data_IF_421352964523
#
_entry.id   IF_421352964523
#
_cell.length_a   1.000
_cell.length_b   1.000
_cell.length_c   1.000
_cell.angle_alpha   90.00
_cell.angle_beta   90.00
_cell.angle_gamma   90.00
#
_symmetry.space_group_name_H-M   'P 1'
#
loop_
_entity.id
_entity.type
_entity.pdbx_description
1 polymer ?
#
# COMPACT_ATOMS: atom_id res chain seq x y z
N UNK A 1 2.38 -25.34 -30.40
CA UNK A 1 2.92 -25.45 -29.37
C UNK A 1 3.70 -24.15 -28.97
N UNK A 2 2.44 -22.77 -28.87
CA UNK A 2 2.99 -21.87 -29.30
C UNK A 2 2.19 -20.36 -27.95
N UNK A 3 1.38 -20.90 -27.15
CA UNK A 3 0.83 -19.66 -26.27
C UNK A 3 0.75 -20.83 -24.76
N UNK A 4 0.17 -21.44 -24.88
CA UNK A 4 0.34 -22.17 -23.56
C UNK A 4 1.41 -22.94 -23.04
N UNK A 5 2.49 -23.31 -23.73
CA UNK A 5 4.15 -23.07 -23.11
C UNK A 5 4.36 -21.99 -22.31
N UNK A 6 4.42 -20.66 -23.24
CA UNK A 6 4.47 -19.50 -22.72
C UNK A 6 4.25 -19.04 -21.49
N UNK A 7 2.52 -19.02 -21.34
CA UNK A 7 2.01 -18.52 -20.23
C UNK A 7 2.33 -19.72 -18.79
N UNK A 8 2.88 -20.83 -19.07
CA UNK A 8 3.21 -21.75 -17.93
C UNK A 8 4.55 -21.58 -17.69
N UNK A 9 5.19 -20.97 -18.56
CA UNK A 9 6.85 -20.67 -17.83
C UNK A 9 7.06 -19.31 -17.68
N UNK A 10 5.97 -18.34 -17.89
CA UNK A 10 5.74 -16.97 -17.51
C UNK A 10 5.43 -17.40 -15.80
N UNK A 11 4.44 -18.22 -15.58
CA UNK A 11 3.98 -18.26 -14.32
C UNK A 11 4.75 -19.16 -13.50
N UNK A 12 5.71 -19.80 -13.54
CA UNK A 12 6.95 -20.65 -13.16
C UNK A 12 7.76 -19.56 -13.13
N UNK A 13 7.89 -18.42 -14.04
CA UNK A 13 9.26 -17.39 -13.65
C UNK A 13 8.34 -16.71 -12.47
N UNK A 14 7.20 -16.36 -12.79
CA UNK A 14 6.65 -15.47 -10.92
C UNK A 14 6.57 -16.30 -10.21
N UNK A 15 6.69 -17.18 -9.80
CA UNK A 15 6.58 -18.39 -8.87
C UNK A 15 8.14 -18.05 -7.95
N UNK A 16 8.92 -18.87 -9.20
CA UNK A 16 10.53 -18.50 -8.11
C UNK A 16 10.90 -17.29 -8.20
N UNK A 17 10.04 -15.85 -8.41
CA UNK A 17 10.58 -14.47 -8.27
C UNK A 17 9.80 -14.41 -7.19
N UNK A 18 8.86 -14.64 -6.40
CA UNK A 18 8.01 -14.89 -5.65
C UNK A 18 8.60 -15.57 -4.35
N UNK A 19 8.62 -16.52 -4.48
CA UNK A 19 9.95 -17.50 -3.62
C UNK A 19 10.94 -16.09 -3.09
N UNK A 20 11.76 -15.75 -3.88
CA UNK A 20 13.16 -15.02 -3.57
C UNK A 20 12.56 -13.61 -2.48
N UNK A 21 11.20 -13.36 -3.52
CA UNK A 21 10.82 -12.16 -2.00
C UNK A 21 10.36 -12.59 -0.53
N UNK A 22 9.69 -13.72 -0.32
CA UNK A 22 9.16 -14.11 0.74
C UNK A 22 10.27 -14.70 1.59
N UNK A 23 11.35 -15.72 0.88
CA UNK A 23 12.90 -15.69 1.32
C UNK A 23 13.30 -14.73 2.35
N UNK A 24 13.56 -13.47 1.68
CA UNK A 24 14.00 -12.40 1.86
C UNK A 24 13.79 -12.00 2.97
N UNK A 25 12.26 -11.59 2.63
CA UNK A 25 11.35 -10.88 4.19
C UNK A 25 11.43 -12.09 5.46
N UNK A 26 11.55 -13.22 5.18
CA UNK A 26 11.45 -14.35 6.14
C UNK A 26 13.28 -14.10 7.20
N UNK A 27 13.82 -13.69 6.04
CA UNK A 27 15.28 -13.38 6.81
C UNK A 27 15.47 -11.82 7.42
N UNK A 28 15.14 -10.90 7.14
CA UNK A 28 14.94 -9.86 7.61
C UNK A 28 13.52 -9.24 7.42
N UNK A 29 12.41 -9.63 8.14
CA UNK A 29 11.01 -9.32 8.55
C UNK A 29 10.75 -7.65 8.57
N UNK A 30 11.72 -7.25 9.71
CA UNK A 30 11.66 -5.46 9.85
C UNK A 30 11.90 -4.58 8.80
N UNK A 31 12.60 -5.04 7.56
CA UNK A 31 13.09 -4.14 6.58
C UNK A 31 12.00 -4.02 5.65
N UNK A 32 11.06 -2.73 6.37
CA UNK A 32 10.00 -2.60 5.21
C UNK A 32 10.51 -2.22 3.68
N UNK A 33 11.75 -2.02 3.73
CA UNK A 33 12.30 -1.52 1.99
C UNK A 33 11.94 -3.18 1.21
N UNK A 34 12.02 -4.39 1.67
CA UNK A 34 11.44 -5.76 1.00
C UNK A 34 10.19 -5.66 0.88
N UNK A 35 9.58 -6.02 2.29
CA UNK A 35 8.24 -5.18 1.85
C UNK A 35 7.84 -4.33 0.99
N UNK A 36 7.96 -3.40 0.53
CA UNK A 36 7.38 -2.15 -0.39
C UNK A 36 7.81 -3.02 -1.69
N UNK A 37 8.78 -3.53 -1.72
CA UNK A 37 9.62 -4.19 -3.30
C UNK A 37 9.09 -5.66 -3.70
N UNK A 38 8.96 -5.92 -2.97
CA UNK A 38 7.70 -7.32 -2.95
C UNK A 38 6.31 -6.65 -3.39
N UNK A 39 5.74 -5.48 -3.04
CA UNK A 39 4.39 -5.28 -3.32
C UNK A 39 4.30 -4.18 -4.48
N UNK A 40 5.25 -3.65 -4.88
CA UNK A 40 5.85 -3.34 -6.24
C UNK A 40 5.74 -3.97 -7.16
N UNK A 41 6.73 -5.44 -7.03
CA UNK A 41 6.81 -6.39 -8.07
C UNK A 41 5.27 -7.01 -8.39
N UNK A 42 4.38 -6.93 -7.77
CA UNK A 42 2.76 -7.53 -8.01
C UNK A 42 2.01 -6.08 -8.14
N UNK A 43 2.45 -5.52 -8.01
CA UNK A 43 2.18 -3.98 -8.66
C UNK A 43 2.46 -3.95 -9.90
N UNK A 44 3.34 -4.49 -10.51
CA UNK A 44 4.09 -4.11 -11.67
C UNK A 44 3.40 -5.21 -12.65
N UNK A 45 3.12 -6.93 -12.21
CA UNK A 45 2.53 -7.95 -12.61
C UNK A 45 0.99 -7.74 -12.78
N UNK A 46 0.24 -6.12 -12.28
CA UNK A 46 -1.04 -6.06 -12.25
C UNK A 46 -1.80 -6.86 -11.47
N UNK A 47 -1.36 -7.76 -9.92
CA UNK A 47 -1.79 -8.19 -8.88
C UNK A 47 -1.98 -7.79 -7.56
N UNK A 48 -2.73 -6.78 -8.39
CA UNK A 48 -3.22 -5.69 -6.88
C UNK A 48 -3.52 -6.84 -5.36
N UNK A 49 -4.56 -7.77 -5.81
CA UNK A 49 -4.93 -7.91 -4.70
C UNK A 49 -3.71 -9.07 -4.35
N UNK A 50 -2.83 -8.98 -4.28
CA UNK A 50 -1.51 -9.59 -4.16
C UNK A 50 -0.54 -8.61 -3.08
N UNK A 51 -0.26 -7.40 -4.32
CA UNK A 51 0.41 -6.24 -3.68
C UNK A 51 -0.50 -5.57 -2.17
N UNK A 52 -1.71 -6.01 -2.05
CA UNK A 52 -2.66 -5.62 -0.94
C UNK A 52 -2.16 -5.97 -0.07
N UNK A 53 -1.98 -7.17 0.03
CA UNK A 53 -1.74 -8.79 1.18
C UNK A 53 -0.32 -9.05 1.33
N UNK A 54 0.28 -8.13 0.43
CA UNK A 54 1.93 -7.73 0.85
C UNK A 54 2.44 -6.85 1.69
N UNK A 55 1.41 -5.93 1.32
CA UNK A 55 1.26 -4.74 2.51
C UNK A 55 0.55 -5.01 3.63
N UNK A 56 -0.72 -5.19 3.81
CA UNK A 56 -1.26 -5.96 5.11
C UNK A 56 0.03 -6.88 6.14
N UNK A 57 0.55 -7.55 5.71
CA UNK A 57 1.28 -8.36 5.58
C UNK A 57 2.93 -7.63 6.79
N UNK A 58 2.58 -6.80 5.89
CA UNK A 58 4.09 -6.22 6.18
C UNK A 58 3.50 -4.92 7.65
N UNK A 59 2.03 -4.22 7.31
CA UNK A 59 1.83 -4.01 8.82
C UNK A 59 1.26 -4.70 10.21
N UNK A 60 1.13 -5.62 9.58
CA UNK A 60 1.36 -6.49 11.11
C UNK A 60 2.51 -7.11 11.45
N UNK A 61 3.71 -6.77 10.98
CA UNK A 61 4.98 -6.58 11.68
C UNK A 61 5.02 -5.06 12.12
N UNK A 62 4.76 -4.34 11.65
CA UNK A 62 5.02 -2.78 11.93
C UNK A 62 3.95 -1.71 11.86
N UNK A 63 2.63 -1.81 12.11
CA UNK A 63 1.35 -0.94 12.20
C UNK A 63 1.71 0.42 12.47
N UNK A 64 3.01 0.62 13.29
CA UNK A 64 3.32 2.50 13.67
C UNK A 64 4.82 2.86 12.86
N UNK A 65 5.14 2.37 11.59
CA UNK A 65 5.26 2.74 10.83
C UNK A 65 4.59 3.72 10.05
N UNK A 66 4.67 5.08 10.08
CA UNK A 66 4.22 6.05 9.05
C UNK A 66 4.67 6.12 7.32
N UNK A 67 5.58 5.51 7.43
CA UNK A 67 6.10 5.26 5.83
C UNK A 67 5.67 4.24 5.00
N UNK A 68 5.02 3.08 5.96
CA UNK A 68 4.54 1.79 5.55
C UNK A 68 3.29 2.09 5.25
N UNK A 69 2.27 2.76 6.23
CA UNK A 69 1.12 3.54 5.73
C UNK A 69 1.31 4.19 4.44
N UNK A 70 2.11 5.30 4.44
CA UNK A 70 1.84 6.08 3.31
C UNK A 70 2.47 5.18 2.04
N UNK A 71 3.39 4.50 1.71
CA UNK A 71 3.80 3.39 0.96
C UNK A 71 2.46 2.77 0.07
N UNK A 72 1.48 2.34 1.43
CA UNK A 72 0.03 1.60 0.72
C UNK A 72 -0.60 2.23 0.57
N UNK A 73 -1.36 3.32 1.23
CA UNK A 73 -2.33 4.81 0.37
C UNK A 73 -1.02 5.42 -1.20
N UNK A 74 -0.03 5.48 -1.14
CA UNK A 74 0.46 6.06 -2.68
C UNK A 74 0.30 4.65 -3.36
N UNK A 75 0.24 3.61 -3.18
CA UNK A 75 0.10 2.11 -3.83
C UNK A 75 -1.49 2.16 -4.41
N UNK A 76 -2.56 2.54 -4.04
CA UNK A 76 -4.28 2.87 -4.14
C UNK A 76 -4.46 3.98 -4.68
N UNK A 77 -3.82 4.89 -4.35
CA UNK A 77 -3.52 5.90 -5.27
C UNK A 77 -3.40 6.24 -6.51
N UNK A 78 -1.97 5.42 -7.32
CA UNK A 78 -1.67 5.02 -8.35
C UNK A 78 -2.64 4.11 -9.19
N UNK A 79 -3.03 3.36 -8.58
CA UNK A 79 -3.42 2.91 -9.07
C UNK A 79 -5.52 2.74 -9.05
N UNK A 80 -5.61 4.26 -8.73
CA UNK A 80 -6.99 4.74 -8.69
C UNK A 80 -8.10 4.25 -7.91
N UNK A 81 -7.33 3.22 -6.73
CA UNK A 81 -8.41 2.61 -5.99
C UNK A 81 -8.43 3.52 -4.86
N UNK A 82 -9.33 4.36 -5.65
CA UNK A 82 -10.12 5.58 -4.26
C UNK A 82 -10.34 5.20 -3.19
N UNK A 83 -11.27 4.54 -2.97
CA UNK A 83 -12.01 3.44 -1.82
C UNK A 83 -11.15 3.14 -0.91
N UNK A 84 -10.01 1.93 -1.79
CA UNK A 84 -8.91 1.31 -1.00
C UNK A 84 -8.02 2.45 0.09
N UNK A 85 -7.73 3.29 -0.90
CA UNK A 85 -7.23 4.60 -0.49
C UNK A 85 -7.40 5.28 1.03
N UNK A 86 -8.80 5.92 0.61
CA UNK A 86 -9.61 6.16 1.87
C UNK A 86 -9.52 5.33 2.74
N UNK A 87 -9.97 3.98 3.11
CA UNK A 87 -10.11 2.98 3.80
C UNK A 87 -8.55 3.15 4.65
N UNK A 88 -7.34 2.73 3.89
CA UNK A 88 -5.79 2.57 4.04
C UNK A 88 -5.35 4.20 4.95
N UNK A 89 -6.13 5.18 4.20
CA UNK A 89 -5.80 6.94 4.75
C UNK A 89 -6.21 6.75 6.53
N UNK A 90 -7.20 6.61 6.44
CA UNK A 90 -8.27 6.69 7.45
C UNK A 90 -7.87 5.73 8.51
N UNK A 91 -7.13 4.27 8.93
CA UNK A 91 -6.79 3.50 9.68
C UNK A 91 -5.31 4.10 9.93
N UNK A 92 -4.78 4.89 9.01
CA UNK A 92 -3.26 5.08 9.47
C UNK A 92 -3.32 6.59 10.51
N UNK A 93 -4.28 6.98 10.17
CA UNK A 93 -4.51 8.95 10.80
C UNK A 93 -5.30 8.53 12.16
N UNK A 94 -6.07 7.40 12.51
CA UNK A 94 -6.25 6.63 13.69
C UNK A 94 -5.34 6.22 14.26
N UNK A 95 -4.62 5.53 13.98
CA UNK A 95 -3.43 4.64 14.50
C UNK A 95 -2.36 5.80 14.94
N UNK A 96 -2.32 6.90 13.83
CA UNK A 96 -1.00 7.58 14.24
C UNK A 96 -1.24 9.58 14.03
N UNK A 97 -2.32 9.90 14.62
CA UNK A 97 -2.91 10.73 14.43
C UNK A 97 -2.03 12.28 14.67
N UNK A 98 -1.13 11.99 15.33
CA UNK A 98 0.20 13.03 15.21
C UNK A 98 1.08 13.32 13.91
N UNK A 99 0.60 12.45 13.25
CA UNK A 99 1.95 12.06 12.04
C UNK A 99 1.44 13.32 11.29
N UNK A 100 1.44 14.42 11.24
CA UNK A 100 1.19 15.55 9.81
C UNK A 100 0.63 15.02 8.83
N UNK A 101 1.76 14.53 8.14
CA UNK A 101 2.02 13.89 6.87
C UNK A 101 0.74 13.09 6.43
N UNK A 102 0.41 12.42 7.29
CA UNK A 102 -1.05 11.24 6.67
C UNK A 102 -2.06 11.89 6.47
N UNK A 103 -2.20 13.08 7.68
CA UNK A 103 -3.02 13.92 6.98
C UNK A 103 -3.38 14.54 5.45
N UNK A 104 -2.21 15.27 5.66
CA UNK A 104 -1.40 16.12 4.27
C UNK A 104 -2.18 15.19 3.00
N UNK A 105 -1.65 13.84 3.46
CA UNK A 105 -1.93 13.21 2.07
C UNK A 105 -3.54 12.45 2.14
N UNK A 106 -3.99 12.73 2.94
CA UNK A 106 -5.33 12.53 2.82
C UNK A 106 -6.16 13.45 2.86
N UNK A 107 -5.62 14.72 3.08
CA UNK A 107 -6.67 15.87 2.20
C UNK A 107 -6.22 16.36 0.67
N UNK A 108 -4.71 15.51 0.30
CA UNK A 108 -4.59 15.79 -0.72
C UNK A 108 -5.39 14.71 -1.49
N UNK A 109 -5.47 13.63 -1.39
CA UNK A 109 -5.77 12.92 -2.37
C UNK A 109 -7.48 13.13 -2.34
N UNK A 110 -8.63 13.75 -1.58
CA UNK A 110 -9.92 14.10 -1.42
C UNK A 110 -9.94 15.02 -1.83
N UNK A 111 -8.90 16.16 -2.54
CA UNK A 111 -8.85 17.59 -3.20
C UNK A 111 -8.65 16.70 -4.48
N UNK A 112 -7.87 15.91 -4.88
CA UNK A 112 -7.43 15.30 -6.00
C UNK A 112 -9.04 14.47 -7.00
N UNK A 113 -9.45 13.71 -5.92
CA UNK A 113 -11.04 13.63 -6.51
C UNK A 113 -12.07 14.41 -6.32
N UNK A 114 -11.59 15.46 -6.05
CA UNK A 114 -12.72 17.08 -6.06
C UNK A 114 -13.79 17.09 -5.06
N UNK A 115 -13.80 15.77 -3.66
CA UNK A 115 -14.87 15.87 -2.61
C UNK A 115 -14.23 16.87 -2.00
N UNK A 116 -14.90 18.34 -2.11
CA UNK A 116 -14.32 19.17 -1.31
C UNK A 116 -14.79 18.94 0.14
N UNK A 117 -15.89 18.64 0.45
CA UNK A 117 -16.93 18.38 1.68
C UNK A 117 -16.46 17.34 2.58
N UNK A 118 -15.58 16.17 2.17
CA UNK A 118 -14.69 15.08 2.55
C UNK A 118 -13.04 15.49 2.99
N UNK A 119 -12.73 16.58 2.09
CA UNK A 119 -11.16 16.75 2.23
C UNK A 119 -11.27 18.60 2.93
N UNK A 120 -12.47 19.18 3.22
CA UNK A 120 -13.30 19.47 4.71
C UNK A 120 -13.20 18.45 5.95
N UNK A 121 -13.67 17.47 5.88
CA UNK A 121 -13.71 16.54 7.16
C UNK A 121 -12.61 16.01 7.75
N UNK A 122 -11.47 15.76 6.67
CA UNK A 122 -10.59 15.57 7.21
C UNK A 122 -9.91 16.77 8.18
N UNK A 123 -9.54 18.16 7.33
CA UNK A 123 -9.40 18.94 8.13
C UNK A 123 -9.92 19.50 9.45
N UNK A 124 -10.76 19.45 9.86
CA UNK A 124 -11.65 19.29 10.99
C UNK A 124 -11.62 18.01 11.42
N UNK A 125 -11.48 16.79 11.29
CA UNK A 125 -10.50 15.36 12.18
C UNK A 125 -9.35 16.15 12.82
N UNK A 126 -8.31 16.65 11.96
CA UNK A 126 -6.97 16.67 11.91
C UNK A 126 -6.89 17.78 13.13
N UNK A 127 -7.68 19.24 12.86
CA UNK A 127 -7.94 19.85 13.94
C UNK A 127 -7.79 19.75 15.78
N UNK A 128 -8.68 18.61 15.70
CA UNK A 128 -9.04 18.22 17.01
C UNK A 128 -7.79 17.53 17.21
N UNK A 129 -6.93 16.51 16.64
CA UNK A 129 -5.64 16.53 17.16
C UNK A 129 -3.85 17.45 17.33
N UNK A 130 -4.61 18.48 16.76
CA UNK A 130 -3.59 19.52 16.89
C UNK A 130 -3.57 19.99 18.48
#
# INVERSE_FOLDING_TARGET
ITKIHDAEEYQSHLRDRRKRFEDNIRYRREHIGNWVKYARFEEDNKEHERARSVFERALEVDHRSSELWLRYAEFEMRNEFVNHARNVLDRAVQILPRVDFLWYKYAYMEEMVGDVPKCRAVFERWMEWA
#
